data_IF_268482600583
#
_entry.id   IF_268482600583
#
_cell.length_a   1.000
_cell.length_b   1.000
_cell.length_c   1.000
_cell.angle_alpha   90.00
_cell.angle_beta   90.00
_cell.angle_gamma   90.00
#
_symmetry.space_group_name_H-M   'P 1'
#
loop_
_entity.id
_entity.type
_entity.pdbx_description
1 polymer ?
#
# COMPACT_ATOMS: atom_id res chain seq x y z
N UNK A 1 -10.70 -13.60 1.79
CA UNK A 1 -9.04 -15.11 2.26
C UNK A 1 -8.45 -13.92 3.35
N UNK A 2 -7.77 -14.59 4.28
CA UNK A 2 -7.38 -13.92 5.44
C UNK A 2 -5.81 -13.86 5.07
N UNK A 3 -5.10 -13.43 5.47
CA UNK A 3 -3.91 -13.01 5.07
C UNK A 3 -3.00 -11.64 6.07
N UNK A 4 -2.09 -11.68 5.84
CA UNK A 4 -1.42 -10.57 7.27
C UNK A 4 -0.19 -9.86 6.01
N UNK A 5 0.10 -8.64 6.33
CA UNK A 5 0.99 -7.65 6.49
C UNK A 5 1.58 -6.84 7.51
N UNK A 6 2.59 -6.06 7.36
CA UNK A 6 3.37 -5.09 8.05
C UNK A 6 2.77 -4.06 7.60
N UNK A 7 1.84 -3.18 8.30
CA UNK A 7 1.57 -1.57 8.19
C UNK A 7 2.32 -0.83 9.54
N UNK A 8 3.43 -0.33 8.79
CA UNK A 8 4.11 0.91 9.97
C UNK A 8 2.85 2.23 9.87
N UNK A 9 2.66 1.95 10.89
CA UNK A 9 1.64 3.35 11.17
C UNK A 9 2.01 3.68 11.84
N UNK A 10 3.55 4.44 11.91
CA UNK A 10 4.27 5.26 12.28
C UNK A 10 4.61 6.23 11.23
N UNK A 11 4.28 5.85 10.02
CA UNK A 11 4.46 6.55 8.95
C UNK A 11 2.91 7.10 8.87
N UNK A 12 2.61 8.58 8.55
CA UNK A 12 1.28 9.01 8.66
C UNK A 12 0.48 8.64 7.44
N UNK A 13 1.10 8.56 6.40
CA UNK A 13 -0.06 7.98 5.13
C UNK A 13 -0.50 6.25 5.04
N UNK A 14 0.55 5.46 5.81
CA UNK A 14 0.23 4.17 6.15
C UNK A 14 -1.11 4.37 7.19
N UNK A 15 -0.39 4.78 8.01
CA UNK A 15 -1.77 5.35 9.36
C UNK A 15 -2.95 5.99 8.70
N UNK A 16 -3.03 6.95 7.37
CA UNK A 16 -4.23 7.04 7.07
C UNK A 16 -5.25 6.04 6.43
N UNK A 17 -4.84 5.27 5.70
CA UNK A 17 -4.64 3.88 5.13
C UNK A 17 -5.29 2.99 6.06
N UNK A 18 -4.82 2.68 6.94
CA UNK A 18 -5.23 1.92 8.50
C UNK A 18 -6.26 2.00 9.06
N UNK A 19 -6.26 3.53 8.85
CA UNK A 19 -7.65 3.86 10.27
C UNK A 19 -8.69 3.89 9.42
N UNK A 20 -8.42 4.51 7.84
CA UNK A 20 -9.72 4.02 6.55
C UNK A 20 -10.12 2.68 6.75
N UNK A 21 -9.10 1.83 6.87
CA UNK A 21 -9.75 0.40 7.27
C UNK A 21 -9.48 -0.54 5.80
N UNK A 22 -9.09 -0.17 4.64
CA UNK A 22 -9.28 -0.70 3.47
C UNK A 22 -7.72 -0.23 2.76
N UNK A 23 -6.67 -0.91 2.80
CA UNK A 23 -5.77 -1.09 1.33
C UNK A 23 -6.38 -1.23 -0.03
N UNK A 24 -5.87 -0.63 -1.18
CA UNK A 24 -6.48 -0.80 -2.45
C UNK A 24 -5.25 -0.38 -3.27
N UNK A 25 -5.35 -2.00 -4.35
CA UNK A 25 -4.28 -1.37 -5.00
C UNK A 25 -4.49 -0.43 -6.19
N UNK A 26 -3.03 0.04 -6.74
CA UNK A 26 -3.84 1.22 -7.78
C UNK A 26 -4.79 0.59 -9.00
N UNK A 27 -4.76 -0.78 -9.48
CA UNK A 27 -5.68 -1.30 -10.23
C UNK A 27 -7.23 -1.53 -9.81
N UNK A 28 -7.28 -1.69 -9.09
CA UNK A 28 -8.20 -2.11 -8.15
C UNK A 28 -8.89 -0.36 -7.55
N UNK A 29 -7.86 0.39 -7.47
CA UNK A 29 -8.57 1.79 -7.35
C UNK A 29 -8.53 2.42 -8.89
N UNK A 30 -8.21 2.37 -9.71
CA UNK A 30 -8.81 2.87 -11.19
C UNK A 30 -7.57 3.74 -11.28
N UNK A 31 -6.33 3.76 -10.39
CA UNK A 31 -5.29 4.89 -10.76
C UNK A 31 -4.43 4.50 -11.24
N UNK A 32 -3.73 5.49 -12.10
CA UNK A 32 -2.38 4.69 -12.79
C UNK A 32 -1.12 5.28 -12.19
N UNK A 33 -0.79 4.04 -11.04
CA UNK A 33 0.34 4.53 -10.10
C UNK A 33 0.94 3.27 -9.15
N UNK A 34 1.46 3.53 -8.65
CA UNK A 34 2.37 2.54 -7.49
C UNK A 34 1.40 2.09 -6.42
N UNK A 35 1.52 0.72 -5.80
CA UNK A 35 1.63 0.67 -4.58
C UNK A 35 2.18 1.68 -3.84
N UNK A 36 1.35 1.85 -2.12
CA UNK A 36 1.60 2.68 -1.31
C UNK A 36 3.40 2.15 -1.41
N UNK A 37 3.55 0.65 -0.46
CA UNK A 37 5.05 -0.07 -0.18
C UNK A 37 5.80 0.37 -1.40
N UNK A 38 5.12 0.64 -2.99
CA UNK A 38 6.43 0.69 -3.74
C UNK A 38 6.85 2.56 -4.06
N UNK A 39 6.27 3.24 -3.49
CA UNK A 39 6.13 4.53 -3.43
C UNK A 39 7.23 4.94 -2.60
N UNK A 40 6.59 4.10 -0.90
CA UNK A 40 7.93 4.62 0.05
C UNK A 40 9.56 4.09 -0.53
N UNK A 41 8.96 2.84 -1.00
CA UNK A 41 10.42 2.22 -1.23
C UNK A 41 11.17 2.86 -2.48
N UNK A 42 10.63 3.56 -3.45
CA UNK A 42 11.11 5.13 -4.31
C UNK A 42 11.54 6.02 -3.69
N UNK A 43 10.97 6.46 -2.54
CA UNK A 43 11.29 7.57 -1.51
C UNK A 43 13.03 8.01 -1.17
N UNK A 44 12.89 6.75 -0.62
CA UNK A 44 13.79 6.06 0.33
C UNK A 44 14.91 5.80 -0.76
N UNK A 45 14.70 5.18 -1.51
CA UNK A 45 15.74 5.02 -3.05
C UNK A 45 16.39 6.76 -3.68
N UNK A 46 15.41 7.48 -3.94
CA UNK A 46 16.02 8.80 -3.81
C UNK A 46 16.89 9.53 -3.28
N UNK A 47 16.54 9.32 -1.42
CA UNK A 47 17.30 9.92 -0.87
C UNK A 47 18.84 8.84 -0.31
N UNK A 48 18.83 7.90 -0.60
CA UNK A 48 20.10 6.97 -0.97
C UNK A 48 21.00 6.02 -1.92
N UNK A 49 21.68 7.10 -2.25
CA UNK A 49 22.32 6.62 -3.71
C UNK A 49 22.51 5.02 -3.46
N UNK A 50 22.43 4.40 -3.07
CA UNK A 50 22.73 2.56 -2.49
C UNK A 50 22.14 1.66 -3.20
N UNK A 51 20.35 2.73 -3.55
CA UNK A 51 19.46 1.88 -3.11
C UNK A 51 18.89 2.21 -5.11
N UNK A 52 19.48 2.72 -5.60
CA UNK A 52 19.44 3.03 -7.06
C UNK A 52 19.71 2.24 -7.64
N UNK A 53 20.83 1.10 -7.51
CA UNK A 53 20.64 -0.18 -7.97
C UNK A 53 19.29 -0.91 -8.11
N UNK A 54 19.04 -0.93 -6.66
CA UNK A 54 17.98 -2.04 -6.16
C UNK A 54 16.60 -1.85 -7.11
N UNK A 55 16.08 -0.52 -6.91
CA UNK A 55 15.43 -0.14 -7.75
C UNK A 55 15.77 -0.24 -9.44
N UNK A 56 16.64 0.05 -9.84
CA UNK A 56 16.77 -0.56 -11.26
C UNK A 56 16.64 -2.68 -11.85
N UNK A 57 16.76 -3.05 -10.30
CA UNK A 57 16.57 -4.11 -10.80
C UNK A 57 14.96 -4.03 -10.45
N UNK A 58 14.18 -3.83 -9.81
CA UNK A 58 12.52 -3.46 -9.63
C UNK A 58 12.38 -3.49 -11.09
N UNK A 59 12.52 -2.47 -12.09
CA UNK A 59 12.60 -1.92 -13.20
C UNK A 59 12.85 -3.76 -14.06
N UNK A 60 13.95 -3.74 -13.59
CA UNK A 60 14.39 -5.00 -14.98
C UNK A 60 13.57 -6.62 -14.66
N UNK A 61 12.46 -6.56 -13.39
CA UNK A 61 12.15 -7.49 -13.19
C UNK A 61 10.39 -7.94 -13.96
N UNK A 62 10.10 -5.68 -13.62
CA UNK A 62 8.65 -5.79 -13.98
C UNK A 62 8.84 -5.89 -15.92
N UNK A 63 10.41 -5.37 -16.27
CA UNK A 63 10.39 -5.66 -17.64
C UNK A 63 9.72 -7.37 -18.49
N UNK A 64 10.97 -8.05 -17.57
CA UNK A 64 10.51 -9.16 -17.79
C UNK A 64 9.24 -9.94 -17.39
N UNK A 65 8.74 -9.66 -16.36
CA UNK A 65 7.05 -9.62 -16.34
C UNK A 65 6.27 -8.89 -17.11
N UNK A 66 6.20 -7.80 -17.54
CA UNK A 66 5.30 -7.50 -18.80
C UNK A 66 5.71 -8.24 -19.99
N UNK A 67 7.01 -9.05 -20.38
CA UNK A 67 7.19 -9.75 -21.42
C UNK A 67 6.73 -11.45 -21.34
N UNK A 68 7.06 -11.57 -20.17
CA UNK A 68 7.00 -13.15 -20.48
C UNK A 68 5.69 -14.11 -19.51
N UNK A 69 5.09 -13.22 -18.29
CA UNK A 69 4.92 -13.24 -17.73
C UNK A 69 2.95 -12.08 -17.39
N UNK A 70 2.78 -12.21 -18.18
CA UNK A 70 1.97 -10.50 -18.02
C UNK A 70 0.36 -10.68 -17.48
N UNK A 71 0.53 -11.81 -16.96
CA UNK A 71 -0.90 -12.58 -16.55
C UNK A 71 -0.42 -12.52 -14.47
N UNK A 72 1.01 -12.16 -14.12
CA UNK A 72 1.45 -12.24 -12.93
C UNK A 72 1.08 -10.88 -12.78
N UNK A 73 0.61 -10.52 -11.21
CA UNK A 73 0.65 -9.35 -10.55
C UNK A 73 2.11 -8.24 -10.60
N UNK A 74 2.23 -7.38 -10.78
CA UNK A 74 3.49 -5.96 -10.68
C UNK A 74 3.99 -5.82 -9.18
N UNK A 75 4.89 -6.29 -9.16
CA UNK A 75 5.72 -5.72 -7.83
C UNK A 75 5.54 -4.16 -7.47
N UNK A 76 5.45 -3.78 -8.41
CA UNK A 76 5.32 -2.10 -8.36
C UNK A 76 3.77 -1.63 -8.50
N UNK A 77 2.56 -2.09 -8.35
CA UNK A 77 1.29 -2.01 -8.03
C UNK A 77 0.62 -2.73 -7.26
N UNK A 78 1.31 -3.99 -7.01
CA UNK A 78 0.77 -4.93 -5.68
C UNK A 78 0.65 -4.62 -4.39
N UNK A 79 -0.17 -4.65 -3.40
CA UNK A 79 -0.41 -5.38 -2.43
C UNK A 79 0.65 -6.19 -1.92
N UNK A 80 1.28 -6.72 -0.88
CA UNK A 80 2.26 -7.37 0.10
C UNK A 80 1.65 -8.18 0.75
N UNK A 81 1.20 -9.28 1.05
CA UNK A 81 0.90 -9.77 2.44
C UNK A 81 1.38 -11.50 1.98
N UNK A 82 1.33 -11.83 3.21
CA UNK A 82 1.58 -13.61 3.68
C UNK A 82 0.73 -14.16 3.70
N UNK A 83 0.70 -15.59 3.64
CA UNK A 83 -0.70 -16.54 3.57
C UNK A 83 -0.82 -16.63 5.54
N UNK A 84 -0.01 -16.45 6.02
CA UNK A 84 0.04 -16.68 7.47
C UNK A 84 0.59 -15.89 8.51
N UNK A 85 0.69 -16.29 9.60
CA UNK A 85 0.95 -15.52 10.81
C UNK A 85 2.88 -15.44 10.95
N UNK A 86 2.75 -17.31 11.06
CA UNK A 86 4.12 -17.80 11.08
C UNK A 86 4.88 -17.07 10.16
N UNK A 87 4.94 -17.28 9.08
CA UNK A 87 5.16 -16.42 7.68
C UNK A 87 5.63 -15.32 7.34
N UNK A 88 4.83 -14.40 7.99
CA UNK A 88 4.89 -13.19 8.24
C UNK A 88 6.15 -12.98 9.29
N UNK A 89 6.08 -14.42 10.65
CA UNK A 89 7.05 -13.61 11.53
C UNK A 89 8.42 -13.73 11.52
N UNK A 90 8.74 -15.19 10.62
CA UNK A 90 9.94 -15.64 10.16
C UNK A 90 10.34 -14.30 9.36
N UNK A 91 9.66 -13.69 7.95
CA UNK A 91 10.00 -12.69 7.38
C UNK A 91 10.47 -11.24 8.15
N UNK A 92 9.96 -10.88 9.25
CA UNK A 92 10.28 -9.71 10.41
C UNK A 92 11.51 -10.11 11.37
N UNK A 93 11.77 -11.73 11.59
CA UNK A 93 12.81 -12.00 11.99
C UNK A 93 14.13 -12.18 11.45
N UNK A 94 14.09 -11.77 9.85
CA UNK A 94 14.80 -11.64 8.95
C UNK A 94 14.91 -10.57 8.27
N UNK A 95 14.56 -9.81 8.29
CA UNK A 95 13.88 -8.43 7.44
C UNK A 95 14.59 -7.35 8.26
N UNK A 96 14.57 -6.34 8.66
CA UNK A 96 14.70 -5.40 9.57
C UNK A 96 13.89 -4.01 9.29
N UNK A 97 13.75 -2.55 10.16
CA UNK A 97 13.09 -2.01 9.92
C UNK A 97 11.77 -1.91 9.97
N UNK A 98 10.58 -1.71 8.89
CA UNK A 98 9.39 -1.99 8.65
C UNK A 98 8.74 -3.38 9.35
N UNK A 99 9.48 -4.56 9.38
CA UNK A 99 8.92 -5.24 9.39
C UNK A 99 8.76 -6.18 10.89
N UNK A 100 8.04 -4.55 11.63
CA UNK A 100 7.82 -5.04 13.52
C UNK A 100 6.93 -6.16 13.63
N UNK A 101 7.00 -6.99 14.71
CA UNK A 101 5.83 -7.79 15.14
C UNK A 101 4.74 -6.89 15.47
N UNK A 102 4.92 -5.56 15.92
CA UNK A 102 3.83 -4.44 16.43
C UNK A 102 3.04 -3.96 15.07
N UNK A 103 3.65 -3.68 13.72
CA UNK A 103 2.99 -3.33 13.05
C UNK A 103 2.53 -4.54 11.82
N UNK A 104 2.78 -5.80 12.41
CA UNK A 104 1.65 -7.00 12.18
C UNK A 104 0.24 -6.66 12.25
N UNK A 105 -0.63 -7.05 11.11
CA UNK A 105 -1.90 -6.72 10.74
C UNK A 105 -2.84 -7.86 10.44
N UNK A 106 -4.11 -8.62 10.92
CA UNK A 106 -4.51 -9.14 9.87
C UNK A 106 -5.40 -8.37 8.58
N UNK A 107 -5.56 -9.32 7.65
CA UNK A 107 -5.96 -8.51 6.39
C UNK A 107 -6.84 -9.57 5.82
N UNK A 108 -8.52 -9.29 5.42
CA UNK A 108 -9.32 -9.85 4.97
C UNK A 108 -9.03 -9.11 3.59
N UNK A 109 -8.63 -10.46 2.60
CA UNK A 109 -8.65 -10.20 0.92
C UNK A 109 -9.96 -10.40 0.11
N UNK A 110 -10.33 -9.01 0.02
CA UNK A 110 -11.89 -9.25 -0.63
C UNK A 110 -12.23 -9.57 -2.19
N UNK A 111 -13.40 -9.87 -2.50
CA UNK A 111 -13.98 -9.76 -4.36
C UNK A 111 -13.05 -10.73 -4.34
N UNK A 112 -13.02 -10.48 -6.54
CA UNK A 112 -12.11 -11.61 -7.29
C UNK A 112 -10.52 -10.95 -7.54
N UNK A 113 -9.71 -10.86 -6.32
CA UNK A 113 -8.48 -10.00 -6.71
C UNK A 113 -7.69 -11.01 -8.01
N UNK A 114 -6.73 -10.85 -8.30
CA UNK A 114 -5.75 -10.84 -8.70
C UNK A 114 -4.74 -11.06 -8.18
N UNK A 115 -4.05 -12.68 -8.10
CA UNK A 115 -3.29 -12.94 -6.94
C UNK A 115 -1.52 -13.78 -7.62
N UNK A 116 -0.66 -13.25 -6.99
CA UNK A 116 0.87 -14.15 -7.36
C UNK A 116 1.41 -14.17 -6.05
N UNK A 117 1.34 -15.78 -6.07
CA UNK A 117 2.69 -16.16 -4.76
C UNK A 117 3.89 -16.30 -5.84
N UNK A 118 4.72 -15.84 -4.73
CA UNK A 118 6.34 -15.65 -4.92
C UNK A 118 6.84 -16.16 -3.94
N UNK A 119 7.93 -16.56 -4.32
CA UNK A 119 9.15 -17.01 -3.10
C UNK A 119 10.52 -15.65 -2.68
N UNK A 120 9.83 -14.84 -1.43
CA UNK A 120 11.13 -13.71 -1.04
C UNK A 120 12.20 -14.21 -1.12
N UNK A 121 12.94 -15.34 -0.72
CA UNK A 121 14.11 -15.88 -0.73
C UNK A 121 14.40 -15.39 -1.91
N UNK A 122 14.51 -15.32 -3.33
CA UNK A 122 14.77 -14.54 -4.01
C UNK A 122 15.02 -13.32 -4.15
N UNK A 123 14.43 -12.64 -3.75
CA UNK A 123 14.73 -10.72 -3.66
C UNK A 123 15.53 -10.85 -2.67
N UNK A 124 15.60 -11.65 -1.22
CA UNK A 124 16.49 -11.29 0.18
C UNK A 124 17.70 -11.62 -0.72
N UNK A 125 18.00 -12.83 -1.62
CA UNK A 125 19.58 -13.14 -2.11
C UNK A 125 20.03 -12.96 -2.88
N UNK A 126 19.47 -12.15 -4.33
CA UNK A 126 19.57 -11.58 -5.70
C UNK A 126 19.34 -10.36 -6.47
N UNK A 127 18.34 -9.40 -5.20
CA UNK A 127 18.27 -8.44 -5.83
C UNK A 127 19.33 -7.55 -5.98
N UNK A 128 20.74 -7.71 -5.44
CA UNK A 128 21.99 -6.95 -5.15
C UNK A 128 22.75 -7.33 -6.51
N UNK A 129 22.31 -8.43 -7.12
CA UNK A 129 22.56 -9.22 -7.81
C UNK A 129 22.95 -8.38 -9.25
N UNK A 130 24.44 -8.71 -10.49
CA UNK A 130 23.97 -8.25 -11.62
C UNK A 130 23.50 -9.13 -12.05
N UNK A 131 23.13 -11.19 -12.03
CA UNK A 131 23.07 -11.99 -12.88
C UNK A 131 21.37 -11.53 -13.05
N UNK A 132 20.68 -11.47 -13.36
CA UNK A 132 19.00 -11.52 -13.74
C UNK A 132 18.75 -12.94 -14.34
N UNK A 133 19.45 -14.02 -14.58
CA UNK A 133 18.99 -15.53 -15.32
C UNK A 133 17.69 -15.75 -14.28
N UNK A 134 18.03 -15.03 -12.59
CA UNK A 134 17.35 -15.70 -11.88
C UNK A 134 15.32 -14.92 -11.93
N UNK A 135 15.01 -13.82 -12.60
CA UNK A 135 13.94 -13.61 -12.79
C UNK A 135 13.06 -14.27 -13.50
N UNK A 136 13.17 -14.79 -14.36
CA UNK A 136 12.32 -15.78 -14.84
C UNK A 136 11.83 -16.90 -13.99
N UNK A 137 12.68 -17.61 -13.10
CA UNK A 137 12.42 -18.48 -12.23
C UNK A 137 11.27 -17.91 -11.17
N UNK A 138 11.65 -16.82 -10.56
CA UNK A 138 10.70 -16.29 -9.38
C UNK A 138 9.40 -15.87 -9.89
N UNK A 139 9.59 -15.17 -11.32
CA UNK A 139 8.32 -15.18 -11.50
C UNK A 139 7.46 -16.31 -11.83
N UNK A 140 7.82 -17.10 -12.63
CA UNK A 140 7.40 -18.49 -12.24
C UNK A 140 7.00 -18.98 -11.46
N UNK A 141 6.95 -18.32 -10.38
CA UNK A 141 6.53 -19.02 -8.43
C UNK A 141 7.74 -20.17 -8.09
N UNK A 142 8.72 -20.54 -9.04
CA UNK A 142 9.65 -21.54 -8.35
C UNK A 142 10.14 -20.91 -6.84
N UNK A 143 10.56 -21.68 -5.88
CA UNK A 143 10.97 -21.68 -4.68
C UNK A 143 12.97 -22.11 -5.03
N UNK A 144 13.22 -21.00 -3.83
CA UNK A 144 14.47 -20.66 -3.56
C UNK A 144 14.97 -21.35 -2.66
N UNK A 145 15.94 -22.65 -2.99
CA UNK A 145 16.26 -23.31 -1.51
C UNK A 145 15.53 -24.42 -1.01
N UNK A 146 15.38 -24.91 -0.11
CA UNK A 146 14.36 -25.86 1.05
C UNK A 146 13.52 -25.38 1.93
N UNK A 147 13.72 -23.94 1.97
CA UNK A 147 12.99 -22.99 3.24
C UNK A 147 12.71 -21.79 2.51
N UNK A 148 11.73 -22.40 1.50
CA UNK A 148 10.54 -20.84 0.77
C UNK A 148 10.07 -19.54 1.42
N UNK A 149 10.09 -18.51 1.79
CA UNK A 149 9.86 -16.81 2.18
C UNK A 149 8.60 -17.18 1.56
N UNK A 150 7.17 -17.52 1.18
CA UNK A 150 5.89 -17.22 0.34
C UNK A 150 5.42 -15.77 0.74
N UNK A 151 5.36 -15.20 -0.01
CA UNK A 151 4.56 -13.94 -0.70
C UNK A 151 3.39 -13.49 -1.36
N UNK A 152 2.46 -13.28 -1.06
CA UNK A 152 1.62 -12.90 -1.77
C UNK A 152 1.46 -11.22 -2.44
N UNK A 153 1.10 -11.23 -3.67
CA UNK A 153 1.00 -10.25 -4.29
C UNK A 153 -0.07 -10.02 -4.92
N UNK A 154 -1.07 -9.25 -4.60
CA UNK A 154 -2.26 -9.12 -4.50
C UNK A 154 -2.55 -7.70 -5.35
N UNK A 155 -3.35 -7.99 -6.28
CA UNK A 155 -3.77 -6.84 -7.01
C UNK A 155 -5.76 -6.37 -6.94
N UNK A 156 -6.21 -5.88 -5.68
CA UNK A 156 -6.94 -6.09 -5.24
C UNK A 156 -7.33 -4.98 -3.81
N UNK A 157 -8.44 -5.43 -3.34
CA UNK A 157 -8.46 -4.73 -2.03
C UNK A 157 -8.24 -5.55 -0.68
N UNK A 158 -7.95 -5.11 0.30
CA UNK A 158 -7.49 -5.78 1.57
C UNK A 158 -8.59 -4.84 2.80
N UNK A 159 -9.13 -5.38 3.39
CA UNK A 159 -9.47 -5.01 4.99
C UNK A 159 -8.69 -4.87 6.11
N UNK A 160 -8.37 -3.82 6.58
CA UNK A 160 -7.47 -4.31 8.00
C UNK A 160 -8.39 -4.85 8.98
N UNK A 161 -8.69 -5.92 9.95
CA UNK A 161 -9.07 -6.06 10.94
C UNK A 161 -8.87 -5.79 12.33
N UNK A 162 -7.43 -5.58 12.55
CA UNK A 162 -7.07 -5.86 13.54
C UNK A 162 -7.37 -3.74 14.35
N UNK A 163 -8.25 -4.23 15.75
CA UNK A 163 -8.37 -3.00 16.62
C UNK A 163 -7.05 -1.79 16.71
N UNK A 164 -6.45 -2.29 17.13
CA UNK A 164 -5.09 -2.12 18.23
C UNK A 164 -4.33 -1.29 16.90
N UNK A 165 -3.88 -1.65 15.76
CA UNK A 165 -3.23 -1.13 15.05
C UNK A 165 -4.44 0.01 14.15
N UNK A 166 -5.60 0.06 13.86
CA UNK A 166 -6.52 0.86 13.47
C UNK A 166 -6.38 2.61 14.91
N UNK A 167 -5.99 2.07 16.22
CA UNK A 167 -6.51 2.95 17.04
C UNK A 167 -5.09 3.40 17.37
N UNK A 168 -3.86 2.91 16.92
CA UNK A 168 -2.58 3.41 16.67
C UNK A 168 -2.22 4.14 15.86
N UNK A 169 -2.78 3.72 14.34
CA UNK A 169 -2.98 4.69 13.33
C UNK A 169 -4.28 5.70 13.21
N UNK A 170 -5.32 6.25 13.89
CA UNK A 170 -5.38 6.99 14.42
C UNK A 170 -4.37 7.79 15.35
N UNK A 171 -4.21 7.96 16.05
CA UNK A 171 -3.43 8.72 17.13
C UNK A 171 -2.28 9.09 16.32
N UNK A 172 -1.47 7.69 15.46
CA UNK A 172 -0.35 8.88 14.42
C UNK A 172 -0.94 9.72 13.84
N UNK A 173 -2.26 9.59 13.14
CA UNK A 173 -2.79 10.89 12.43
C UNK A 173 -2.94 11.71 12.98
N UNK A 174 -3.83 11.83 14.39
CA UNK A 174 -4.35 13.19 15.22
C UNK A 174 -3.34 13.80 15.69
N UNK A 175 -1.81 13.35 15.98
CA UNK A 175 -0.85 14.04 16.14
C UNK A 175 -0.07 14.78 14.67
N UNK A 176 0.17 14.06 13.81
CA UNK A 176 0.30 14.72 12.38
C UNK A 176 -0.27 15.74 11.73
N UNK A 177 -1.91 15.36 11.67
CA UNK A 177 -2.64 16.13 10.78
C UNK A 177 -4.18 16.51 11.54
N UNK A 178 -3.95 17.21 12.90
CA UNK A 178 -5.28 17.32 13.73
C UNK A 178 -6.61 17.68 13.40
N UNK A 179 -5.98 18.68 12.26
CA UNK A 179 -7.09 19.42 11.40
C UNK A 179 -7.76 18.50 10.69
N UNK A 180 -7.45 17.06 10.03
CA UNK A 180 -8.00 16.18 9.36
C UNK A 180 -8.71 15.22 9.58
N UNK A 181 -9.54 15.24 11.04
CA UNK A 181 -9.54 14.26 11.23
C UNK A 181 -11.15 14.28 11.23
N UNK A 182 -11.74 15.06 10.86
CA UNK A 182 -13.09 15.16 10.20
C UNK A 182 -13.19 14.46 8.89
N UNK A 183 -12.24 14.60 7.82
CA UNK A 183 -11.82 14.37 6.44
C UNK A 183 -11.60 12.95 6.59
N UNK A 184 -10.82 12.24 7.65
CA UNK A 184 -10.19 10.89 8.13
C UNK A 184 -11.48 10.16 8.66
N UNK A 185 -12.19 10.49 9.44
CA UNK A 185 -13.62 10.02 9.93
C UNK A 185 -14.48 9.45 8.44
N UNK A 186 -14.36 10.26 8.16
CA UNK A 186 -15.31 10.54 6.47
C UNK A 186 -14.81 9.56 5.48
N UNK A 187 -13.59 9.39 5.30
CA UNK A 187 -12.81 8.46 4.79
C UNK A 187 -13.04 6.56 5.08
N UNK A 188 -13.14 6.63 6.46
CA UNK A 188 -13.22 5.50 6.96
C UNK A 188 -14.92 4.87 6.89
N UNK A 189 -15.49 6.06 6.95
CA UNK A 189 -17.21 5.31 6.90
C UNK A 189 -17.80 5.23 5.13
N UNK A 190 -16.18 6.18 4.13
CA UNK A 190 -16.74 5.86 2.85
C UNK A 190 -16.47 4.33 2.28
N UNK A 191 -15.78 3.80 3.05
CA UNK A 191 -15.29 2.22 3.27
C UNK A 191 -16.66 1.47 3.00
N UNK A 192 -16.91 1.08 4.25
CA UNK A 192 -18.42 1.31 4.50
C UNK A 192 -19.55 1.34 3.83
N UNK A 193 -19.24 2.28 2.57
CA UNK A 193 -20.43 2.59 1.38
C UNK A 193 -19.49 2.54 0.27
N UNK A 194 -18.61 1.03 -0.01
CA UNK A 194 -18.33 1.01 -0.94
C UNK A 194 -17.59 2.31 -1.66
N UNK A 195 -16.98 3.14 -1.32
CA UNK A 195 -16.33 4.51 -2.32
C UNK A 195 -14.45 4.65 -1.48
N UNK A 196 -14.26 4.72 -2.76
CA UNK A 196 -12.84 5.08 -2.04
C UNK A 196 -12.43 6.55 -1.96
N UNK A 197 -13.94 7.30 -1.80
CA UNK A 197 -13.32 8.27 -1.04
C UNK A 197 -12.25 8.70 0.38
N UNK A 198 -11.48 9.73 -0.09
CA UNK A 198 -10.11 9.57 1.08
C UNK A 198 -9.26 8.64 0.64
N UNK A 199 -9.26 7.69 -0.09
CA UNK A 199 -7.70 6.84 -0.64
C UNK A 199 -6.74 7.88 -0.48
N UNK A 200 -5.74 7.15 -0.63
CA UNK A 200 -4.53 7.83 -0.69
C UNK A 200 -3.74 6.95 -1.75
N UNK A 201 -3.48 7.36 -3.14
CA UNK A 201 -2.54 7.14 -4.00
C UNK A 201 -1.65 7.57 -4.77
N UNK A 202 -0.23 6.90 -4.53
CA UNK A 202 0.54 7.34 -5.40
C UNK A 202 0.50 7.27 -6.65
N UNK A 203 1.22 8.34 -7.42
CA UNK A 203 0.89 9.26 -8.82
C UNK A 203 2.40 9.09 -9.65
N UNK A 204 2.87 8.72 -10.40
CA UNK A 204 4.16 9.24 -10.86
C UNK A 204 3.75 9.94 -12.70
N UNK A 205 4.07 11.24 -12.41
CA UNK A 205 4.18 12.10 -13.40
C UNK A 205 5.77 11.95 -14.15
N UNK A 206 5.67 11.97 -15.25
CA UNK A 206 6.91 12.12 -16.20
C UNK A 206 6.86 13.75 -17.19
N UNK A 207 7.80 14.15 -16.87
CA UNK A 207 7.88 15.76 -17.04
C UNK A 207 8.98 16.01 -17.62
N UNK A 208 9.34 15.72 -19.14
CA UNK A 208 10.29 15.64 -19.72
C UNK A 208 11.87 14.92 -19.63
N UNK A 209 12.68 15.00 -18.56
CA UNK A 209 13.86 14.65 -17.86
C UNK A 209 13.71 13.86 -16.74
N UNK A 210 12.41 14.27 -16.33
CA UNK A 210 11.88 13.93 -14.70
C UNK A 210 10.94 13.13 -14.11
N UNK A 211 11.12 12.40 -13.09
CA UNK A 211 10.29 11.68 -12.77
C UNK A 211 9.46 12.52 -11.62
N UNK A 212 8.33 12.79 -11.16
CA UNK A 212 7.66 13.19 -10.06
C UNK A 212 7.10 12.19 -9.51
N UNK A 213 7.03 11.45 -8.30
CA UNK A 213 5.73 10.88 -7.31
C UNK A 213 5.06 11.93 -6.63
N UNK A 214 4.01 12.09 -6.40
CA UNK A 214 2.75 12.48 -5.77
C UNK A 214 2.41 11.47 -5.02
N UNK A 215 1.78 11.97 -3.64
CA UNK A 215 0.36 11.59 -3.43
C UNK A 215 -0.72 11.97 -3.48
N UNK A 216 -1.42 11.02 -3.95
CA UNK A 216 -3.05 12.47 -3.83
C UNK A 216 -4.12 11.49 -3.42
N UNK A 217 -4.90 12.23 -2.64
CA UNK A 217 -6.36 12.31 -2.14
C UNK A 217 -7.61 11.82 -3.04
N UNK A 218 -8.21 11.03 -2.96
CA UNK A 218 -8.98 10.44 -4.11
C UNK A 218 -10.56 11.36 -3.24
N UNK A 219 -10.87 12.12 -4.18
CA UNK A 219 -12.71 12.49 -3.76
C UNK A 219 -13.41 12.32 -5.10
N UNK A 220 -13.13 11.72 -6.06
CA UNK A 220 -14.29 11.30 -6.83
C UNK A 220 -15.51 10.96 -7.04
N UNK A 221 -16.18 10.47 -5.64
CA UNK A 221 -17.43 10.11 -4.98
C UNK A 221 -17.63 11.59 -3.87
N UNK A 222 -16.55 12.54 -3.96
CA UNK A 222 -17.70 13.55 -3.08
C UNK A 222 -18.73 14.54 -3.66
N UNK A 223 -19.26 14.68 -4.48
CA UNK A 223 -19.81 15.09 -5.31
C UNK A 223 -20.87 13.58 -5.80
N UNK A 224 -20.58 12.73 -5.84
CA UNK A 224 -21.87 11.75 -6.26
C UNK A 224 -22.95 11.84 -5.56
N UNK A 225 -24.36 11.85 -6.13
CA UNK A 225 -25.77 12.10 -5.50
C UNK A 225 -25.49 10.64 -4.63
N UNK A 226 -25.39 9.96 -5.15
CA UNK A 226 -25.31 8.08 -4.80
C UNK A 226 -24.86 7.87 -3.50
N UNK A 227 -23.72 8.28 -3.39
CA UNK A 227 -22.64 8.11 -2.15
C UNK A 227 -23.18 9.19 -1.41
N UNK A 228 -23.33 10.44 -1.93
CA UNK A 228 -24.03 11.63 -0.32
C UNK A 228 -25.79 10.96 -0.11
N UNK A 229 -26.47 10.31 -1.16
CA UNK A 229 -27.94 9.83 -0.26
C UNK A 229 -27.05 8.69 0.59
N UNK A 230 -26.29 7.61 0.14
CA UNK A 230 -25.94 6.63 1.59
C UNK A 230 -24.91 6.80 2.70
N UNK A 231 -24.51 8.25 2.44
CA UNK A 231 -23.86 8.83 3.84
C UNK A 231 -25.00 9.28 4.11
N UNK A 232 -25.99 10.21 3.93
CA UNK A 232 -27.46 10.48 4.64
C UNK A 232 -27.73 9.65 5.88
N UNK A 233 -28.26 8.53 4.82
CA UNK A 233 -28.57 7.11 6.18
C UNK A 233 -27.97 6.18 6.31
N UNK A 234 -26.66 6.57 6.72
CA UNK A 234 -25.31 6.14 7.40
C UNK A 234 -25.86 5.94 8.62
N UNK A 235 -26.24 5.13 9.53
CA UNK A 235 -26.16 4.26 11.09
C UNK A 235 -25.29 3.88 11.68
N UNK A 236 -24.12 3.73 10.52
CA UNK A 236 -23.12 2.55 11.47
C UNK A 236 -22.30 2.86 12.29
N UNK A 237 -20.88 2.73 12.55
CA UNK A 237 -19.89 3.31 14.00
C UNK A 237 -19.67 4.35 13.47
N UNK A 238 -19.55 5.45 13.88
CA UNK A 238 -18.89 6.79 13.59
C UNK A 238 -18.34 7.57 14.58
N UNK A 239 -17.11 7.88 14.56
CA UNK A 239 -16.73 9.09 15.38
C UNK A 239 -17.25 10.48 15.64
N UNK A 240 -18.34 10.57 16.06
CA UNK A 240 -19.41 11.67 16.08
C UNK A 240 -18.22 13.22 16.52
N UNK A 241 -17.56 12.80 17.54
CA UNK A 241 -16.25 13.82 18.36
C UNK A 241 -15.93 14.73 16.94
N UNK A 242 -15.28 13.78 15.64
CA UNK A 242 -14.25 14.19 14.83
C UNK A 242 -15.68 14.26 13.29
N UNK A 243 -15.97 13.55 13.02
CA UNK A 243 -16.87 13.55 12.27
C UNK A 243 -18.32 14.63 12.77
N UNK A 244 -18.83 15.96 12.87
CA UNK A 244 -20.14 16.59 13.12
C UNK A 244 -20.14 17.51 12.19
N UNK A 245 -21.48 18.26 12.45
CA UNK A 245 -21.96 19.53 11.64
C UNK A 245 -21.00 20.50 11.38
N UNK A 246 -20.06 20.42 12.31
CA UNK A 246 -19.18 22.24 12.24
C UNK A 246 -18.00 21.29 12.02
N UNK A 247 -17.64 20.05 11.66
CA UNK A 247 -15.97 19.40 11.20
C UNK A 247 -15.48 19.94 10.27
N UNK A 248 -14.54 20.68 10.09
CA UNK A 248 -13.53 21.03 8.78
C UNK A 248 -13.19 19.67 8.41
N UNK A 249 -13.37 19.36 7.02
CA UNK A 249 -13.02 18.70 6.19
C UNK A 249 -11.27 19.02 5.30
N UNK A 250 -10.14 19.09 6.13
CA UNK A 250 -8.85 19.07 5.65
C UNK A 250 -8.66 18.47 5.19
N UNK A 251 -7.60 18.83 3.94
CA UNK A 251 -6.98 17.92 3.30
C UNK A 251 -5.51 17.74 4.20
N UNK A 252 -4.82 16.88 4.20
CA UNK A 252 -3.38 16.43 4.80
C UNK A 252 -2.30 16.67 3.87
N UNK A 253 -1.46 17.72 4.78
CA UNK A 253 -0.59 18.47 3.85
C UNK A 253 0.65 16.59 3.53
N UNK A 254 0.34 16.22 2.45
CA UNK A 254 0.92 15.06 1.99
C UNK A 254 2.41 15.17 0.79
N UNK A 255 2.66 16.58 1.16
CA UNK A 255 3.68 17.19 0.40
C UNK A 255 5.23 16.95 0.90
N UNK A 256 5.18 16.60 2.04
CA UNK A 256 6.50 16.20 2.80
C UNK A 256 7.44 15.51 2.29
N UNK A 257 7.35 14.39 1.15
CA UNK A 257 7.83 13.26 0.88
C UNK A 257 7.71 13.61 -0.95
N UNK A 258 7.58 14.72 -1.58
CA UNK A 258 8.15 14.56 -3.00
C UNK A 258 9.08 14.36 -4.02
N UNK A 259 9.88 13.24 -4.40
CA UNK A 259 10.77 13.38 -5.12
C UNK A 259 11.13 13.64 -6.34
N UNK A 260 11.73 14.25 -7.24
CA UNK A 260 12.18 14.42 -8.30
C UNK A 260 13.66 13.96 -8.71
N UNK A 261 13.26 12.96 -9.68
CA UNK A 261 14.47 12.38 -10.10
C UNK A 261 15.04 12.96 -11.51
N UNK A 262 15.86 12.98 -11.97
CA UNK A 262 16.36 13.15 -13.60
C UNK A 262 16.31 11.47 -14.02
N UNK A 263 16.07 11.36 -15.53
CA UNK A 263 15.87 10.41 -15.66
C UNK A 263 17.17 9.77 -16.58
#
# INVERSE_FOLDING_TARGET
>A
MTAFAFLNVDNPWIAWLVYRGEMVSPKAANARGLSIWHAYYLIDAAHARQRTAYYQMEMAIEDVRRDLFPAKVSRLSGLYFFEDAESAKRAGQRWDGNFREEHLAEIEIVGTPQISLYDSEWITHRMGSSDRSWVSSYLSGSQMGESPLWELLVEGRGFVLGTLVRERAYETVKRTWPGSLGLLELSRVAVELDSDLGLICPFLTIESDKVRLTLQLSFADAKDPAFLERFSKYKGPKNTRDLNASASLVVPDLTHHFVEFRL
#
